data_IF_693120518525
#
_entry.id   IF_693120518525
#
_cell.length_a   1.000
_cell.length_b   1.000
_cell.length_c   1.000
_cell.angle_alpha   90.00
_cell.angle_beta   90.00
_cell.angle_gamma   90.00
#
_symmetry.space_group_name_H-M   'P 1'
#
loop_
_entity.id
_entity.type
_entity.pdbx_description
1 polymer ?
#
# COMPACT_ATOMS: atom_id res chain seq x y z
N UNK A 1 -13.70 21.31 18.14
CA UNK A 1 -15.14 20.70 17.77
C UNK A 1 -14.89 20.41 16.33
N UNK A 2 -14.72 19.02 16.54
CA UNK A 2 -14.51 18.54 14.89
C UNK A 2 -16.28 18.04 14.37
N UNK A 3 -16.73 19.49 13.59
CA UNK A 3 -18.10 19.28 12.90
C UNK A 3 -18.24 18.44 11.90
N UNK A 4 -17.94 17.32 12.15
CA UNK A 4 -17.68 15.74 10.98
C UNK A 4 -19.55 15.66 11.00
N UNK A 5 -20.13 15.78 10.35
CA UNK A 5 -21.64 15.70 9.82
C UNK A 5 -21.63 14.04 9.20
N UNK A 6 -22.07 13.28 9.57
CA UNK A 6 -22.24 12.02 8.68
C UNK A 6 -23.04 12.21 6.92
N UNK A 7 -22.05 12.33 6.48
CA UNK A 7 -22.76 12.53 5.41
C UNK A 7 -23.16 11.14 4.59
N UNK A 8 -23.95 10.94 3.93
CA UNK A 8 -24.53 9.05 3.57
C UNK A 8 -23.98 9.51 1.78
N UNK A 9 -22.74 8.60 1.44
CA UNK A 9 -22.76 8.75 0.45
C UNK A 9 -23.30 7.81 -0.41
N UNK A 10 -23.92 7.94 -0.92
CA UNK A 10 -25.08 7.32 -2.45
C UNK A 10 -24.68 7.69 -3.65
N UNK A 11 -23.77 6.76 -3.88
CA UNK A 11 -23.15 6.79 -5.56
C UNK A 11 -23.64 6.56 -6.46
N UNK A 12 -23.61 6.55 -7.86
CA UNK A 12 -24.30 6.52 -8.87
C UNK A 12 -23.85 4.88 -9.24
N UNK A 13 -24.46 3.59 -10.21
CA UNK A 13 -23.71 2.62 -10.53
C UNK A 13 -22.05 2.82 -10.83
N UNK A 14 -22.18 3.88 -11.73
CA UNK A 14 -20.92 3.89 -12.53
C UNK A 14 -19.40 4.25 -11.38
N UNK A 15 -20.11 5.53 -10.61
CA UNK A 15 -19.12 5.64 -8.93
C UNK A 15 -18.92 4.53 -8.48
N UNK A 16 -19.66 3.70 -7.95
CA UNK A 16 -19.85 2.52 -7.17
C UNK A 16 -18.50 1.56 -8.18
N UNK A 17 -18.95 1.26 -8.99
CA UNK A 17 -18.06 0.50 -9.93
C UNK A 17 -16.62 1.40 -10.47
N UNK A 18 -16.20 2.59 -10.51
CA UNK A 18 -15.31 3.05 -10.00
C UNK A 18 -14.33 2.64 -8.73
N UNK A 19 -15.22 2.73 -8.09
CA UNK A 19 -14.81 2.90 -6.50
C UNK A 19 -14.18 1.68 -5.78
N UNK A 20 -15.15 0.57 -6.54
CA UNK A 20 -14.98 -0.94 -6.60
C UNK A 20 -13.41 -1.35 -6.66
N UNK A 21 -13.00 -1.13 -8.39
CA UNK A 21 -11.89 -1.44 -9.30
C UNK A 21 -10.52 0.10 -8.52
N UNK A 22 -11.37 1.15 -7.81
CA UNK A 22 -10.18 1.52 -6.70
C UNK A 22 -9.50 0.75 -5.65
N UNK A 23 -10.77 0.24 -5.13
CA UNK A 23 -10.52 -0.65 -3.72
C UNK A 23 -9.13 -1.73 -4.10
N UNK A 24 -9.81 -2.34 -5.00
CA UNK A 24 -8.83 -3.65 -5.11
C UNK A 24 -7.96 -3.30 -5.78
N UNK A 25 -7.58 -2.36 -6.72
CA UNK A 25 -6.06 -1.86 -6.74
C UNK A 25 -5.73 -1.34 -5.40
N UNK A 26 -6.27 -0.68 -4.56
CA UNK A 26 -5.32 -0.21 -3.43
C UNK A 26 -5.02 -1.78 -2.73
N UNK A 27 -5.80 -2.63 -2.37
CA UNK A 27 -6.21 -4.14 -1.90
C UNK A 27 -5.21 -4.55 -2.47
N UNK A 28 -4.70 -4.91 -3.40
CA UNK A 28 -3.59 -5.99 -4.08
C UNK A 28 -1.89 -4.79 -4.10
N UNK A 29 -2.19 -3.45 -3.79
CA UNK A 29 -1.07 -2.51 -3.85
C UNK A 29 -0.40 -2.61 -2.45
N UNK A 30 -1.70 -2.48 -1.32
CA UNK A 30 -1.30 -3.20 0.02
C UNK A 30 -0.06 -4.32 0.64
N UNK A 31 -0.85 -5.09 -0.06
CA UNK A 31 -1.02 -6.71 0.22
C UNK A 31 0.59 -6.97 -0.20
N UNK A 32 0.68 -6.85 -1.80
CA UNK A 32 2.04 -6.50 -2.46
C UNK A 32 3.61 -5.70 -1.20
N UNK A 33 2.82 -4.81 -1.43
CA UNK A 33 4.16 -3.96 -0.36
C UNK A 33 4.11 -4.49 0.93
N UNK A 34 3.46 -5.15 1.35
CA UNK A 34 3.70 -5.84 3.14
C UNK A 34 3.86 -6.89 2.84
N UNK A 35 4.10 -7.78 2.26
CA UNK A 35 4.71 -9.12 1.40
C UNK A 35 6.24 -8.66 1.26
N UNK A 36 6.68 -7.68 0.47
CA UNK A 36 8.10 -7.02 0.25
C UNK A 36 8.78 -7.14 1.66
N UNK A 37 8.14 -6.51 2.80
CA UNK A 37 8.43 -5.69 4.03
C UNK A 37 8.24 -7.33 4.66
N UNK A 38 7.96 -8.31 4.65
CA UNK A 38 7.99 -9.20 5.11
C UNK A 38 8.81 -10.20 4.73
N UNK A 39 9.55 -9.89 3.30
CA UNK A 39 10.71 -10.73 2.53
C UNK A 39 11.82 -9.90 2.96
N UNK A 40 12.10 -8.85 2.68
CA UNK A 40 12.96 -8.08 3.64
C UNK A 40 13.59 -8.11 4.82
N UNK A 41 12.45 -8.25 5.64
CA UNK A 41 12.66 -8.52 7.12
C UNK A 41 13.19 -9.91 7.50
N UNK A 42 12.99 -10.83 6.55
CA UNK A 42 13.31 -12.14 6.90
C UNK A 42 15.01 -12.50 6.09
N UNK A 43 14.75 -11.53 5.10
CA UNK A 43 16.56 -11.31 4.50
C UNK A 43 17.43 -10.95 5.65
N UNK A 44 17.06 -9.61 6.05
CA UNK A 44 17.74 -9.03 7.34
C UNK A 44 18.25 -9.53 8.09
N UNK A 45 17.22 -10.38 8.89
CA UNK A 45 16.88 -11.44 9.54
C UNK A 45 18.33 -12.17 9.72
N UNK A 46 18.66 -12.70 8.90
CA UNK A 46 20.02 -13.65 8.36
C UNK A 46 21.10 -12.91 8.52
N UNK A 47 21.13 -11.69 8.55
CA UNK A 47 22.35 -10.41 8.77
C UNK A 47 23.03 -10.70 9.85
N UNK A 48 24.11 -10.67 10.03
CA UNK A 48 24.63 -9.49 11.33
C UNK A 48 24.15 -8.75 12.13
N UNK A 49 23.83 -8.35 13.07
CA UNK A 49 22.98 -7.29 13.55
C UNK A 49 23.08 -5.76 13.36
N UNK A 50 24.57 -5.52 12.89
CA UNK A 50 25.44 -4.54 12.32
C UNK A 50 24.92 -4.20 10.60
N UNK A 51 24.53 -5.23 10.02
CA UNK A 51 24.66 -4.93 8.90
C UNK A 51 22.77 -4.90 8.26
N UNK A 52 21.96 -4.84 9.20
CA UNK A 52 20.54 -5.22 9.12
C UNK A 52 20.50 -3.61 8.32
N UNK A 53 19.82 -3.47 7.31
CA UNK A 53 19.32 -2.38 6.75
C UNK A 53 17.64 -2.90 5.67
N UNK A 54 17.05 -2.73 7.13
CA UNK A 54 15.26 -2.68 7.02
C UNK A 54 15.29 -2.08 5.91
N UNK A 55 13.67 -2.17 5.03
CA UNK A 55 13.58 -0.95 3.94
C UNK A 55 12.22 -0.21 5.09
N UNK A 56 12.62 0.73 4.89
CA UNK A 56 11.84 2.11 5.91
C UNK A 56 10.89 2.96 4.60
N UNK A 57 10.16 3.39 5.33
CA UNK A 57 9.25 4.29 4.16
C UNK A 57 9.66 5.45 3.34
N UNK A 58 11.05 5.60 3.49
CA UNK A 58 11.37 6.42 2.32
C UNK A 58 11.85 5.39 1.10
N UNK A 59 12.68 4.55 1.26
CA UNK A 59 12.74 3.93 0.24
C UNK A 59 11.40 3.00 -0.35
N UNK A 60 10.26 2.91 0.35
CA UNK A 60 9.46 2.26 -0.07
C UNK A 60 8.32 3.46 -0.70
N UNK A 61 8.40 4.64 -0.39
CA UNK A 61 7.66 5.39 -1.05
C UNK A 61 8.61 5.78 -2.81
N UNK A 62 9.77 5.72 -3.22
CA UNK A 62 10.67 5.80 -3.87
C UNK A 62 10.50 4.76 -4.57
N UNK A 63 10.28 3.40 -4.46
CA UNK A 63 9.91 2.28 -5.48
C UNK A 63 8.31 2.53 -5.55
N UNK A 64 7.38 2.99 -5.27
CA UNK A 64 6.18 3.12 -5.35
C UNK A 64 5.45 3.10 -6.84
N UNK A 65 6.24 4.49 -7.14
CA UNK A 65 5.52 4.39 -8.77
C UNK A 65 5.88 3.41 -9.97
N UNK A 66 7.20 2.46 -9.37
CA UNK A 66 7.95 1.46 -10.34
C UNK A 66 6.36 0.26 -10.21
N UNK A 67 6.32 0.36 -8.92
CA UNK A 67 4.96 -0.89 -8.42
C UNK A 67 3.63 -0.34 -9.09
N UNK A 68 3.37 1.37 -9.02
CA UNK A 68 2.59 1.00 -9.92
C UNK A 68 2.41 1.23 -11.43
N UNK A 69 3.67 1.33 -11.99
CA UNK A 69 3.65 1.17 -13.74
C UNK A 69 3.53 -0.42 -13.93
N UNK A 70 3.82 -1.43 -12.66
CA UNK A 70 3.78 -3.08 -13.34
C UNK A 70 2.86 -3.20 -13.36
N UNK A 71 1.63 -2.85 -12.34
CA UNK A 71 0.38 -3.00 -11.98
C UNK A 71 -0.76 -1.85 -12.28
N UNK A 72 -1.20 -1.46 -13.05
CA UNK A 72 -1.66 -0.09 -13.45
C UNK A 72 -3.49 -0.89 -12.88
#
# INVERSE_FOLDING_TARGET
MLLTKKLRICPSSEQAHVLWNLSEKCRFLYNFSLQERKEDWKLQQQKPKDDRNYTNYLKQSKTLPSIKQKYP
#
